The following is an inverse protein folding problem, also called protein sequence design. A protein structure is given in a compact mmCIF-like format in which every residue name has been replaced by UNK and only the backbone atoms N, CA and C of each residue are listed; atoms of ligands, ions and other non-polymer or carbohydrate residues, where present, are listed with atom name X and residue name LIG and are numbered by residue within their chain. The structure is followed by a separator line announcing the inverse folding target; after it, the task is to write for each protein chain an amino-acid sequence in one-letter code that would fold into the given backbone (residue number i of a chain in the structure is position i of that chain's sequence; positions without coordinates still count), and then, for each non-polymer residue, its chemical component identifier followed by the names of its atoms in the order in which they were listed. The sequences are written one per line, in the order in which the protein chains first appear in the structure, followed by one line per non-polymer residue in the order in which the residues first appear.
data_IF_382430118129
#
_entry.id   IF_382430118129
#
_cell.length_a   1.000
_cell.length_b   1.000
_cell.length_c   1.000
_cell.angle_alpha   90.00
_cell.angle_beta   90.00
_cell.angle_gamma   90.00
#
_symmetry.space_group_name_H-M   'P 1'
#
loop_
_entity.id
_entity.type
_entity.pdbx_description
1 polymer ?
#
# COMPACT_ATOMS: atom_id res chain seq x y z
N UNK A 1 -28.01 11.87 0.88
CA UNK A 1 -28.27 10.30 0.87
C UNK A 1 -26.64 9.93 0.68
N UNK A 2 -26.21 8.87 1.83
CA UNK A 2 -24.50 8.43 1.39
C UNK A 2 -25.54 6.77 0.40
N UNK A 3 -25.03 7.18 -0.86
CA UNK A 3 -25.64 6.06 -1.90
C UNK A 3 -24.56 4.47 -1.21
N UNK A 4 -25.56 3.58 -0.53
CA UNK A 4 -24.92 2.24 -0.55
C UNK A 4 -24.01 1.90 -1.45
N UNK A 5 -24.19 2.04 -2.97
CA UNK A 5 -23.12 1.78 -3.58
C UNK A 5 -21.57 1.90 -3.40
N UNK A 6 -21.64 3.60 -2.62
CA UNK A 6 -20.43 4.08 -2.13
C UNK A 6 -19.99 3.27 -1.17
N UNK A 7 -21.04 2.32 0.05
CA UNK A 7 -19.98 1.93 0.90
C UNK A 7 -19.74 0.47 0.59
N UNK A 8 -20.92 -0.11 -0.23
CA UNK A 8 -20.14 -1.29 -1.07
C UNK A 8 -18.51 -1.54 -1.91
N UNK A 9 -18.67 -0.40 -2.09
CA UNK A 9 -17.11 -0.46 -3.17
C UNK A 9 -16.21 0.08 -2.16
N UNK A 10 -16.36 0.61 -1.18
CA UNK A 10 -15.20 1.19 0.09
C UNK A 10 -14.81 -0.29 1.17
N UNK A 11 -16.16 -0.88 1.61
CA UNK A 11 -15.87 -2.29 2.04
C UNK A 11 -15.54 -3.49 1.26
N UNK A 12 -15.31 -3.27 -0.60
CA UNK A 12 -14.83 -4.36 -1.14
C UNK A 12 -13.07 -4.05 -1.26
N UNK A 13 -12.48 -2.82 -1.35
CA UNK A 13 -11.73 -2.05 -1.89
C UNK A 13 -10.61 -2.76 -0.57
N UNK A 14 -11.47 -2.52 0.58
CA UNK A 14 -10.89 -3.03 2.22
C UNK A 14 -10.89 -4.40 2.14
N UNK A 15 -11.77 -5.30 1.42
CA UNK A 15 -11.35 -6.73 1.78
C UNK A 15 -10.43 -7.59 0.95
N UNK A 16 -10.43 -7.10 -0.51
CA UNK A 16 -9.63 -7.55 -1.51
C UNK A 16 -8.46 -6.93 -1.21
N UNK A 17 -7.55 -5.92 -0.35
CA UNK A 17 -6.92 -5.37 -0.10
C UNK A 17 -5.80 -5.69 0.58
N UNK A 18 -6.85 -6.39 1.63
CA UNK A 18 -6.16 -6.64 3.09
C UNK A 18 -5.86 -8.58 2.91
N UNK A 19 -6.47 -9.21 1.96
CA UNK A 19 -6.18 -10.28 1.81
C UNK A 19 -5.35 -10.60 0.95
N UNK A 20 -5.08 -9.80 -0.12
CA UNK A 20 -3.37 -9.51 -1.05
C UNK A 20 -2.58 -9.04 -0.07
N UNK A 21 -2.39 -7.61 0.87
CA UNK A 21 -1.77 -7.29 2.04
C UNK A 21 -0.92 -8.83 2.91
N UNK A 22 -2.21 -9.57 3.27
CA UNK A 22 -1.73 -10.45 4.45
C UNK A 22 -1.04 -11.23 3.72
N UNK A 23 -1.17 -12.10 2.48
CA UNK A 23 -0.56 -12.76 1.53
C UNK A 23 0.70 -12.55 1.67
N UNK A 24 0.91 -11.84 0.92
CA UNK A 24 2.37 -10.96 0.87
C UNK A 24 3.09 -10.91 1.83
N UNK A 25 2.56 -10.37 2.73
CA UNK A 25 3.44 -10.40 4.26
C UNK A 25 3.25 -11.99 4.48
N UNK A 26 3.20 -12.37 4.79
CA UNK A 26 3.40 -13.63 5.09
C UNK A 26 4.39 -14.53 3.85
N UNK A 27 3.95 -14.35 2.89
CA UNK A 27 5.38 -14.38 1.80
C UNK A 27 6.38 -13.92 1.52
N UNK A 28 6.41 -12.18 2.22
CA UNK A 28 7.38 -11.75 2.37
C UNK A 28 8.96 -12.27 3.84
N UNK A 29 7.66 -12.97 4.88
CA UNK A 29 8.72 -13.38 6.14
C UNK A 29 8.90 -15.06 6.38
N UNK A 30 8.32 -15.57 5.14
CA UNK A 30 8.32 -16.63 5.07
C UNK A 30 9.44 -16.32 4.02
N UNK A 31 10.00 -15.73 3.20
CA UNK A 31 11.12 -15.28 2.27
C UNK A 31 12.44 -15.04 3.12
N UNK A 32 11.98 -14.57 3.80
CA UNK A 32 13.06 -14.07 4.65
C UNK A 32 13.57 -15.28 5.93
N UNK A 33 12.87 -15.70 6.33
CA UNK A 33 13.09 -17.03 7.25
C UNK A 33 14.45 -18.12 6.39
N UNK A 34 13.65 -18.42 5.25
CA UNK A 34 14.77 -19.36 4.81
C UNK A 34 15.63 -18.92 3.76
N UNK A 35 16.37 -17.41 3.73
CA UNK A 35 17.15 -16.81 3.57
C UNK A 35 18.41 -16.48 4.53
N UNK A 36 18.81 -16.93 5.25
CA UNK A 36 19.53 -16.13 6.47
C UNK A 36 20.48 -15.40 6.09
N UNK A 37 21.11 -15.71 4.89
CA UNK A 37 22.47 -14.91 4.35
C UNK A 37 22.52 -14.09 3.18
N UNK A 38 21.18 -13.60 3.66
CA UNK A 38 20.75 -12.18 2.72
C UNK A 38 21.49 -11.05 3.08
N UNK A 39 22.65 -11.11 1.84
CA UNK A 39 23.67 -10.01 1.77
C UNK A 39 23.11 -8.56 0.57
N UNK A 40 23.63 -7.38 0.81
CA UNK A 40 23.10 -6.71 0.04
C UNK A 40 23.01 -7.15 -1.56
N UNK A 41 23.85 -8.03 -1.96
CA UNK A 41 23.88 -7.86 -4.05
C UNK A 41 22.61 -9.00 -3.82
N UNK A 42 22.78 -10.03 -3.12
CA UNK A 42 21.42 -11.57 -3.15
C UNK A 42 20.20 -10.78 -3.16
N UNK A 43 20.06 -9.70 -2.02
CA UNK A 43 18.28 -8.78 -1.74
C UNK A 43 18.86 -8.03 -2.96
N UNK A 44 19.23 -7.08 -3.47
CA UNK A 44 19.11 -6.50 -5.09
C UNK A 44 18.78 -7.43 -6.09
N UNK A 45 19.48 -8.69 -6.30
CA UNK A 45 19.21 -9.56 -7.11
C UNK A 45 17.58 -10.49 -6.85
N UNK A 46 17.48 -10.61 -6.03
CA UNK A 46 16.11 -11.16 -5.47
C UNK A 46 14.91 -10.08 -5.81
N UNK A 47 15.34 -8.84 -5.21
CA UNK A 47 13.83 -7.36 -5.56
C UNK A 47 14.39 -7.26 -7.27
N UNK A 48 14.91 -7.21 -7.76
CA UNK A 48 14.99 -6.88 -9.46
C UNK A 48 14.30 -8.09 -10.11
N UNK A 49 14.03 -9.46 -9.51
CA UNK A 49 13.19 -10.55 -10.53
C UNK A 49 11.79 -9.47 -10.95
N UNK A 50 11.66 -10.18 -11.80
CA UNK A 50 10.27 -9.07 -12.60
C UNK A 50 9.30 -9.96 -11.94
N UNK A 51 8.77 -10.95 -11.57
CA UNK A 51 7.67 -11.26 -10.90
C UNK A 51 7.63 -10.67 -9.60
N UNK A 52 8.68 -10.69 -8.46
CA UNK A 52 8.68 -9.91 -7.12
C UNK A 52 8.39 -8.61 -7.61
N UNK A 53 9.19 -7.42 -8.53
CA UNK A 53 8.86 -6.14 -8.97
C UNK A 53 7.24 -6.10 -9.30
N UNK A 54 6.37 -7.10 -10.42
CA UNK A 54 5.25 -6.76 -10.30
C UNK A 54 4.56 -6.80 -9.18
N UNK A 55 4.47 -8.11 -8.08
CA UNK A 55 4.22 -8.40 -7.05
C UNK A 55 4.36 -7.04 -6.36
N UNK A 56 5.52 -6.46 -5.48
CA UNK A 56 5.59 -5.33 -5.02
C UNK A 56 4.92 -3.98 -5.59
N UNK A 57 4.83 -3.98 -6.84
CA UNK A 57 3.99 -2.68 -7.29
C UNK A 57 2.26 -3.53 -6.98
N UNK A 58 1.63 -4.25 -6.82
CA UNK A 58 0.37 -4.47 -6.70
C UNK A 58 0.56 -4.45 -5.22
N UNK A 59 1.46 -4.52 -4.06
CA UNK A 59 1.46 -4.79 -2.70
C UNK A 59 1.43 -3.17 -2.55
N UNK A 60 2.13 -2.54 -3.64
CA UNK A 60 2.18 -0.96 -2.96
C UNK A 60 0.58 -0.64 -3.77
N UNK A 61 -0.04 -1.04 -4.79
CA UNK A 61 -1.08 -0.32 -5.18
C UNK A 61 -2.45 -0.62 -3.99
N UNK A 62 -2.66 -2.06 -3.39
CA UNK A 62 -2.95 -2.68 -2.61
C UNK A 62 -3.17 -1.88 -1.05
N UNK A 63 -1.52 -1.85 -0.88
CA UNK A 63 -1.46 -0.74 0.38
C UNK A 63 -1.80 0.26 0.36
N UNK A 64 -2.18 1.32 -0.47
CA UNK A 64 -2.19 2.49 -0.96
C UNK A 64 -4.04 2.94 -0.73
N UNK A 65 -4.35 2.01 -1.12
CA UNK A 65 -6.18 1.74 -1.49
C UNK A 65 -6.62 0.85 -0.03
N UNK A 66 -5.81 0.54 0.56
CA UNK A 66 -6.52 -0.34 2.25
C UNK A 66 -5.82 0.96 3.07
N UNK A 67 -4.93 1.92 2.87
CA UNK A 67 -4.30 3.11 3.90
C UNK A 67 -5.36 4.10 3.17
N UNK A 68 -5.54 4.61 2.04
CA UNK A 68 -6.95 5.91 2.26
C UNK A 68 -8.23 5.60 2.32
N UNK A 69 -8.49 4.12 2.36
CA UNK A 69 -10.39 4.04 2.72
C UNK A 69 -10.22 4.05 4.44
N UNK A 70 -9.16 3.41 4.76
CA UNK A 70 -9.38 3.32 6.33
C UNK A 70 -9.17 4.49 6.93
N UNK A 71 -7.98 5.43 6.32
CA UNK A 71 -7.90 6.67 7.36
C UNK A 71 -9.03 7.42 7.07
N UNK A 72 -8.93 7.88 5.46
CA UNK A 72 -10.63 8.40 5.16
C UNK A 72 -12.05 8.03 6.37
N UNK A 73 -12.13 7.02 6.65
CA UNK A 73 -13.30 6.61 7.60
C UNK A 73 -12.93 7.04 8.62
N UNK A 74 -11.86 6.63 9.13
CA UNK A 74 -11.59 7.01 10.64
C UNK A 74 -11.91 8.95 10.76
N UNK A 75 -10.90 9.35 10.01
CA UNK A 75 -11.25 10.81 10.13
C UNK A 75 -12.87 11.53 9.29
N UNK A 76 -13.38 11.08 8.84
CA UNK A 76 -14.58 11.48 8.55
C UNK A 76 -15.97 11.53 9.81
N UNK A 77 -15.61 9.81 10.59
CA UNK A 77 -16.43 9.30 11.87
C UNK A 77 -15.79 10.17 12.73
N UNK A 78 -14.74 10.38 12.66
CA UNK A 78 -14.34 10.99 14.50
C UNK A 78 -13.77 12.47 14.38
N UNK A 79 -13.33 13.18 13.37
CA UNK A 79 -13.10 14.63 12.89
C UNK A 79 -14.42 15.65 13.09
N UNK A 80 -15.03 16.39 13.93
CA UNK A 80 -15.96 17.21 13.96
C UNK A 80 -15.51 18.13 13.14
N UNK A 81 -15.09 19.07 13.39
CA UNK A 81 -14.62 20.31 12.55
C UNK A 81 -14.72 20.66 11.56
N UNK A 82 -15.17 21.08 10.48
CA UNK A 82 -14.78 20.74 8.84
C UNK A 82 -13.63 21.01 8.12
N UNK A 83 -13.25 22.52 8.69
CA UNK A 83 -12.01 22.95 8.58
C UNK A 83 -10.71 22.21 8.63
N UNK A 84 -10.26 21.54 10.40
CA UNK A 84 -9.61 19.85 10.58
C UNK A 84 -9.91 18.90 9.46
N UNK A 85 -11.23 18.49 9.23
CA UNK A 85 -11.06 17.22 8.43
C UNK A 85 -10.78 17.53 7.15
N UNK A 86 -11.25 18.55 6.44
CA UNK A 86 -10.77 18.58 5.36
C UNK A 86 -9.17 18.82 5.18
N UNK A 87 -8.38 19.44 6.13
CA UNK A 87 -7.03 19.62 6.09
C UNK A 87 -6.28 18.44 6.69
N UNK A 88 -6.93 17.24 7.13
CA UNK A 88 -6.47 16.20 7.70
C UNK A 88 -6.37 15.20 6.41
N UNK A 89 -7.44 14.85 5.57
CA UNK A 89 -8.15 14.70 4.67
C UNK A 89 -6.73 14.72 3.26
N UNK A 90 -6.54 15.79 3.10
CA UNK A 90 -5.78 16.71 2.25
C UNK A 90 -4.22 15.93 2.54
N UNK A 91 -3.71 16.29 3.84
CA UNK A 91 -2.48 15.76 4.13
C UNK A 91 -2.45 14.51 3.93
N UNK A 92 -3.21 13.32 4.20
CA UNK A 92 -2.98 12.07 4.28
C UNK A 92 -2.86 11.66 2.59
N UNK A 93 -3.90 12.42 2.03
CA UNK A 93 -3.84 12.08 0.68
C UNK A 93 -2.06 12.42 -0.26
N UNK A 94 -2.19 13.23 -0.01
CA UNK A 94 -0.95 13.55 -0.35
C UNK A 94 0.65 12.93 0.21
N UNK A 95 0.43 12.69 1.33
CA UNK A 95 1.36 11.64 2.09
C UNK A 95 1.73 10.25 1.02
N UNK A 96 -0.33 9.44 1.05
CA UNK A 96 0.07 8.25 0.27
C UNK A 96 0.38 8.75 -1.09
N UNK A 97 0.18 9.86 -1.39
CA UNK A 97 0.63 10.08 -3.30
C UNK A 97 2.28 10.16 -2.97
N UNK A 98 3.06 10.32 -1.90
CA UNK A 98 4.23 10.79 -1.91
C UNK A 98 4.81 9.13 -1.77
N UNK A 99 4.40 8.96 -0.85
CA UNK A 99 4.62 7.36 -0.50
C UNK A 99 4.97 6.37 -2.04
N UNK A 100 3.62 6.54 -2.73
CA UNK A 100 3.31 6.38 -4.37
C UNK A 100 4.31 6.25 -5.16
N UNK A 101 4.44 7.89 -5.26
CA UNK A 101 5.69 7.88 -6.37
C UNK A 101 6.84 7.53 -5.82
N UNK A 102 7.26 7.16 -4.91
CA UNK A 102 8.54 7.09 -3.87
C UNK A 102 8.98 5.27 -4.52
N UNK A 103 7.86 5.31 -4.23
CA UNK A 103 7.71 3.24 -4.31
C UNK A 103 7.58 3.30 -5.89
N UNK A 104 7.32 3.94 -6.46
CA UNK A 104 7.31 3.76 -8.15
C UNK A 104 8.89 4.56 -8.54
N UNK A 105 8.92 5.04 -8.12
CA UNK A 105 10.77 5.46 -7.97
C UNK A 105 11.68 4.21 -7.89
N UNK A 106 11.76 3.73 -6.98
CA UNK A 106 12.57 2.58 -6.33
C UNK A 106 12.43 1.48 -7.42
N UNK A 107 11.02 1.18 -7.88
CA UNK A 107 10.90 0.12 -8.53
C UNK A 107 11.64 0.30 -10.17
N UNK A 108 11.22 1.27 -10.61
CA UNK A 108 11.67 1.74 -11.50
C UNK A 108 13.52 1.60 -11.81
N UNK A 109 14.16 2.37 -10.37
CA UNK A 109 15.93 2.08 -10.45
C UNK A 109 15.96 0.55 -9.99
N UNK A 110 15.30 -0.55 -9.42
CA UNK A 110 15.38 -1.60 -9.51
C UNK A 110 15.43 -2.89 -10.61
N UNK A 111 14.43 -2.48 -11.58
CA UNK A 111 13.95 -2.69 -12.93
C UNK A 111 15.28 -2.20 -14.07
N UNK A 112 16.06 -1.42 -14.03
CA UNK A 112 17.32 -0.85 -14.78
C UNK A 112 18.58 -1.53 -14.03
N UNK A 113 18.75 -1.90 -12.94
CA UNK A 113 19.67 -2.39 -12.39
C UNK A 113 20.12 -4.50 -12.71
#
# INVERSE_FOLDING_TARGET
MKTGLSGLRAWLIQRVSAVYLGGFFIFALVALAIHPHLDAARWQTWLSQPLLQLALALFMIMLLAHAWVGARDVIVDYVRPIGLRLGLLAVVALFLLGCGLWAARILLLASGS
#
